data_IF_325082787614
#
_entry.id   IF_325082787614
#
_cell.length_a   1.000
_cell.length_b   1.000
_cell.length_c   1.000
_cell.angle_alpha   90.00
_cell.angle_beta   90.00
_cell.angle_gamma   90.00
#
_symmetry.space_group_name_H-M   'P 1'
#
loop_
_entity.id
_entity.type
_entity.pdbx_description
1 polymer ?
#
# COMPACT_ATOMS: atom_id res chain seq x y z
N UNK A 1 -1.22 20.55 -12.33
CA UNK A 1 -0.93 19.44 -13.07
C UNK A 1 0.61 19.27 -13.00
N UNK A 2 1.09 18.28 -12.94
CA UNK A 2 2.59 17.74 -12.63
C UNK A 2 3.37 17.25 -13.87
N UNK A 3 4.80 17.05 -13.29
CA UNK A 3 4.99 15.70 -15.04
C UNK A 3 4.32 14.34 -14.82
N UNK A 4 3.96 13.79 -13.74
CA UNK A 4 3.38 12.15 -13.56
C UNK A 4 1.61 12.13 -13.36
N UNK A 5 1.22 13.33 -13.24
CA UNK A 5 -0.26 13.51 -12.80
C UNK A 5 -0.87 14.36 -13.53
N UNK A 6 -1.82 14.76 -14.80
CA UNK A 6 -2.77 15.14 -15.24
C UNK A 6 -3.97 15.80 -14.52
N UNK A 7 -3.99 15.09 -13.46
CA UNK A 7 -5.26 15.64 -13.19
C UNK A 7 -5.69 17.27 -12.63
N UNK A 8 -6.95 18.10 -12.89
CA UNK A 8 -7.14 19.08 -12.48
C UNK A 8 -7.06 19.31 -10.60
N UNK A 9 -7.18 20.79 -10.29
CA UNK A 9 -6.94 20.95 -9.03
C UNK A 9 -8.41 20.84 -8.09
N UNK A 10 -8.08 19.88 -6.79
CA UNK A 10 -9.52 19.16 -6.51
C UNK A 10 -9.78 17.89 -6.92
N UNK A 11 -9.12 17.21 -7.78
CA UNK A 11 -9.70 16.00 -8.64
C UNK A 11 -9.47 15.39 -7.72
N UNK A 12 -8.32 14.91 -6.71
CA UNK A 12 -8.24 13.89 -5.82
C UNK A 12 -9.23 14.26 -4.67
N UNK A 13 -9.21 13.03 -3.57
CA UNK A 13 -10.07 13.11 -2.22
C UNK A 13 -8.52 13.26 -1.67
N UNK A 14 -8.66 14.01 -0.26
CA UNK A 14 -7.49 14.10 0.41
C UNK A 14 -7.02 12.37 1.30
N UNK A 15 -7.67 11.47 1.01
CA UNK A 15 -7.60 9.84 1.08
C UNK A 15 -6.93 9.16 -0.44
N UNK A 16 -5.87 8.35 -0.92
CA UNK A 16 -5.91 7.82 -1.75
C UNK A 16 -5.64 6.43 -1.45
N UNK A 17 -6.40 5.24 -2.08
CA UNK A 17 -5.83 4.23 -1.98
C UNK A 17 -4.51 3.61 -3.40
N UNK A 18 -3.91 3.42 -3.05
CA UNK A 18 -2.78 2.87 -4.30
C UNK A 18 -2.53 1.69 -4.10
N UNK A 19 -2.61 1.33 -5.36
CA UNK A 19 -2.74 -0.12 -5.71
C UNK A 19 -1.10 0.06 -6.65
N UNK A 20 -0.22 -1.12 -6.45
CA UNK A 20 1.01 -1.11 -7.68
C UNK A 20 0.25 -0.92 -9.11
N UNK A 21 -0.52 -1.98 -9.64
CA UNK A 21 -0.84 -2.02 -10.43
C UNK A 21 -2.27 -1.08 -10.90
N UNK A 22 -1.91 -0.28 -11.95
CA UNK A 22 -3.14 0.57 -12.62
C UNK A 22 -3.88 -0.07 -13.04
N UNK A 23 -4.38 -1.03 -13.36
CA UNK A 23 -5.59 -1.62 -13.86
C UNK A 23 -5.97 -2.34 -12.71
N UNK A 24 -6.05 -2.42 -10.77
CA UNK A 24 -6.12 -3.18 -10.02
C UNK A 24 -6.97 -1.95 -9.59
N UNK A 25 -6.32 -0.02 -9.68
CA UNK A 25 -6.57 0.90 -9.04
C UNK A 25 -8.35 0.72 -10.07
N UNK A 26 -8.25 0.59 -11.50
CA UNK A 26 -9.33 0.99 -12.14
C UNK A 26 -10.76 -0.10 -11.38
N UNK A 27 -9.90 -1.57 -11.43
CA UNK A 27 -10.81 -2.47 -10.70
C UNK A 27 -11.48 -1.95 -9.04
N UNK A 28 -10.93 -1.46 -8.63
CA UNK A 28 -11.29 -0.72 -7.24
C UNK A 28 -12.54 0.63 -7.42
N UNK A 29 -11.63 1.21 -8.28
CA UNK A 29 -12.84 2.06 -8.55
C UNK A 29 -14.07 2.01 -8.82
N UNK A 30 -14.25 0.76 -10.11
CA UNK A 30 -15.23 0.53 -10.47
C UNK A 30 -15.86 -0.78 -10.13
N UNK A 31 -15.53 -1.16 -8.62
CA UNK A 31 -16.33 -1.92 -8.05
C UNK A 31 -16.63 -1.92 -6.74
N UNK A 32 -16.11 -0.52 -6.31
CA UNK A 32 -16.46 -0.28 -5.24
C UNK A 32 -16.60 0.90 -4.88
N UNK A 33 -16.26 1.95 -5.89
CA UNK A 33 -16.91 3.13 -5.63
C UNK A 33 -18.17 3.91 -6.16
N UNK A 34 -18.56 4.07 -5.79
CA UNK A 34 -20.42 5.27 -6.65
C UNK A 34 -19.55 6.19 -7.36
N UNK A 35 -20.06 6.67 -8.39
CA UNK A 35 -20.04 8.07 -9.13
C UNK A 35 -18.39 7.98 -9.55
N UNK A 36 -17.47 6.70 -10.16
CA UNK A 36 -15.99 6.65 -10.18
C UNK A 36 -15.91 7.72 -11.53
N UNK A 37 -14.72 8.50 -11.43
CA UNK A 37 -14.43 8.92 -12.48
C UNK A 37 -12.47 9.23 -12.19
N UNK A 38 -12.79 8.93 -14.01
CA UNK A 38 -11.08 8.85 -14.19
C UNK A 38 -10.47 10.31 -14.02
N UNK A 39 -9.37 10.64 -13.45
CA UNK A 39 -9.34 11.76 -13.03
C UNK A 39 -7.18 12.00 -13.60
N UNK A 40 -7.03 11.14 -14.00
CA UNK A 40 -5.85 11.09 -14.68
C UNK A 40 -4.81 10.04 -15.12
N UNK A 41 -4.11 9.79 -16.23
CA UNK A 41 -4.18 8.60 -17.21
C UNK A 41 -2.84 8.61 -17.85
N UNK A 42 -1.60 9.64 -16.61
CA UNK A 42 -0.24 9.68 -17.44
C UNK A 42 0.58 8.68 -17.49
N UNK A 43 1.54 7.76 -18.45
CA UNK A 43 1.79 6.79 -18.36
C UNK A 43 1.17 5.32 -18.29
N UNK A 44 -0.28 5.48 -18.61
CA UNK A 44 -1.34 5.00 -17.62
C UNK A 44 -1.34 4.31 -16.02
N UNK A 45 -0.66 5.55 -15.35
CA UNK A 45 -0.87 4.80 -14.39
C UNK A 45 -2.59 5.74 -14.25
N UNK A 46 -3.15 5.05 -13.93
CA UNK A 46 -4.67 5.67 -14.07
C UNK A 46 -4.88 5.91 -12.36
N UNK A 47 -5.54 6.90 -11.98
CA UNK A 47 -6.10 7.45 -11.03
C UNK A 47 -7.63 7.75 -11.23
N UNK A 48 -8.71 7.23 -10.30
CA UNK A 48 -10.19 7.28 -10.21
C UNK A 48 -10.62 8.01 -8.70
N UNK A 49 -11.44 9.05 -8.62
CA UNK A 49 -12.18 9.78 -7.77
C UNK A 49 -13.34 9.31 -7.56
N UNK A 50 -13.80 8.92 -6.60
CA UNK A 50 -15.48 8.26 -6.73
C UNK A 50 -15.71 8.45 -4.98
N UNK A 51 -16.79 8.04 -4.42
CA UNK A 51 -17.45 8.01 -3.39
C UNK A 51 -17.70 6.34 -2.50
N UNK A 52 -17.34 6.20 -1.32
CA UNK A 52 -17.68 4.74 -0.21
C UNK A 52 -18.53 5.15 0.62
N UNK A 53 -19.75 4.81 0.45
CA UNK A 53 -20.82 5.29 1.51
C UNK A 53 -21.06 6.91 2.07
N UNK A 54 -20.89 7.43 0.66
CA UNK A 54 -20.76 8.72 1.23
C UNK A 54 -19.36 9.50 1.65
N UNK A 55 -18.71 8.94 1.23
CA UNK A 55 -17.13 9.74 1.76
C UNK A 55 -16.06 9.22 0.20
N UNK A 56 -15.76 11.06 0.05
CA UNK A 56 -15.44 10.70 -0.99
C UNK A 56 -13.57 10.23 -0.69
N UNK A 57 -13.32 9.39 -2.01
CA UNK A 57 -11.92 8.55 -1.90
C UNK A 57 -11.27 8.20 -3.20
N UNK A 58 -10.38 8.37 -3.39
CA UNK A 58 -9.73 8.10 -4.61
C UNK A 58 -8.63 7.06 -4.43
N UNK A 59 -8.38 6.59 -5.69
CA UNK A 59 -7.78 5.19 -6.06
C UNK A 59 -6.58 5.70 -7.31
N UNK A 60 -5.46 5.47 -6.85
CA UNK A 60 -4.34 5.54 -8.09
C UNK A 60 -3.32 4.54 -8.31
N UNK A 61 -3.17 4.07 -9.44
CA UNK A 61 -1.78 3.02 -8.99
C UNK A 61 -0.59 3.99 -9.02
N UNK A 62 0.53 3.27 -8.57
CA UNK A 62 1.87 3.46 -8.09
C UNK A 62 2.89 3.09 -8.31
N UNK A 63 3.03 2.23 -9.64
CA UNK A 63 4.03 1.03 -9.98
C UNK A 63 4.83 0.25 -8.94
N UNK A 64 5.82 -0.31 -9.46
CA UNK A 64 6.27 -1.20 -8.82
C UNK A 64 8.04 -0.80 -8.32
N UNK A 65 7.88 -0.55 -6.85
CA UNK A 65 9.39 -0.28 -6.00
C UNK A 65 9.52 1.35 -6.21
N UNK A 66 10.01 1.54 -5.31
CA UNK A 66 10.49 3.09 -3.74
C UNK A 66 10.39 3.97 -4.86
N UNK A 67 11.56 3.65 -5.95
CA UNK A 67 11.33 4.90 -6.51
C UNK A 67 10.12 5.41 -7.05
N UNK A 68 9.68 4.04 -7.86
CA UNK A 68 8.22 4.94 -8.61
C UNK A 68 7.11 5.26 -7.85
N UNK A 69 6.74 4.52 -6.78
CA UNK A 69 5.83 4.70 -5.41
C UNK A 69 6.20 6.29 -4.89
N UNK A 70 7.31 6.44 -4.82
CA UNK A 70 7.96 7.97 -4.39
C UNK A 70 7.35 9.31 -5.28
N UNK A 71 7.44 8.84 -6.55
CA UNK A 71 6.88 10.27 -7.23
C UNK A 71 5.98 10.10 -7.54
N UNK A 72 4.80 9.25 -7.23
CA UNK A 72 3.21 9.23 -7.15
C UNK A 72 2.88 9.90 -5.86
N UNK A 73 3.34 9.19 -4.85
CA UNK A 73 3.27 9.60 -3.62
C UNK A 73 3.36 11.07 -3.15
N UNK A 74 4.59 11.32 -3.52
CA UNK A 74 4.77 13.02 -2.99
C UNK A 74 4.26 14.08 -4.03
N UNK A 75 3.80 13.62 -4.99
CA UNK A 75 2.88 14.54 -5.94
C UNK A 75 1.63 14.83 -5.51
N UNK A 76 1.18 13.30 -5.43
CA UNK A 76 -0.16 13.43 -4.62
C UNK A 76 0.06 14.51 -3.35
N UNK A 77 0.77 14.40 -2.55
CA UNK A 77 0.60 15.17 -1.02
C UNK A 77 1.07 16.40 -1.37
N UNK A 78 2.02 16.98 -2.05
CA UNK A 78 2.10 18.59 -2.53
C UNK A 78 1.48 18.91 -3.43
N UNK A 79 0.74 18.49 -4.26
CA UNK A 79 0.19 19.47 -5.28
C UNK A 79 -0.80 18.85 -5.41
N UNK A 80 -1.98 18.12 -4.55
CA UNK A 80 -3.07 17.62 -5.00
C UNK A 80 -3.60 17.46 -3.66
N UNK A 81 -2.82 17.74 -2.20
CA UNK A 81 -3.57 18.10 -0.88
C UNK A 81 -3.88 16.82 -0.63
N UNK A 82 -3.32 15.89 -0.89
CA UNK A 82 -3.76 14.44 -0.27
C UNK A 82 -2.85 14.87 1.42
N UNK A 83 -3.66 14.03 2.54
CA UNK A 83 -3.35 13.88 3.87
C UNK A 83 -3.10 12.29 4.04
N UNK A 84 -3.63 11.41 3.64
CA UNK A 84 -3.79 9.88 4.10
C UNK A 84 -3.55 9.34 2.82
N UNK A 85 -2.24 7.89 2.60
CA UNK A 85 -2.19 7.35 1.63
C UNK A 85 -2.54 6.17 2.37
N UNK A 86 -3.11 4.80 1.35
CA UNK A 86 -2.89 4.14 1.98
C UNK A 86 -2.62 2.28 0.63
N UNK A 87 -1.71 2.08 0.76
CA UNK A 87 -1.17 1.13 -0.18
C UNK A 87 -1.88 0.16 -0.19
N UNK A 88 -2.56 -0.71 -1.16
CA UNK A 88 -3.20 -1.91 -1.14
C UNK A 88 -2.68 -2.88 -1.90
N UNK A 89 -1.76 -3.64 -1.63
CA UNK A 89 -0.99 -4.10 -2.48
C UNK A 89 -0.51 -5.89 -2.11
N UNK A 90 0.15 -6.29 -3.49
CA UNK A 90 0.51 -7.81 -2.34
C UNK A 90 1.68 -8.12 -1.89
N UNK A 91 2.22 -9.10 -1.56
CA UNK A 91 3.19 -9.27 -0.76
C UNK A 91 3.87 -10.76 -0.86
N UNK A 92 5.26 -11.39 -0.84
CA UNK A 92 5.18 -12.71 -0.53
C UNK A 92 5.51 -13.36 1.04
N UNK A 93 5.03 -14.22 1.24
CA UNK A 93 5.31 -14.93 2.80
C UNK A 93 6.68 -15.38 3.21
N UNK A 94 6.84 -15.22 4.20
CA UNK A 94 8.37 -15.57 4.24
C UNK A 94 8.90 -16.63 5.99
N UNK A 95 7.57 -15.99 6.92
CA UNK A 95 7.54 -17.26 7.69
C UNK A 95 6.59 -18.21 7.46
N UNK A 96 6.57 -19.65 7.69
CA UNK A 96 6.06 -20.56 7.94
C UNK A 96 4.81 -20.56 8.47
N UNK A 97 4.69 -19.17 9.53
CA UNK A 97 2.87 -19.21 10.28
C UNK A 97 2.13 -18.32 9.35
N UNK A 98 2.65 -17.70 8.06
CA UNK A 98 2.31 -16.75 7.25
C UNK A 98 1.28 -17.68 6.01
N UNK A 99 0.17 -17.70 6.03
CA UNK A 99 -0.52 -18.12 4.65
C UNK A 99 -0.85 -17.26 3.57
N UNK A 100 -0.54 -17.78 2.19
CA UNK A 100 -1.18 -17.75 1.53
C UNK A 100 -3.12 -17.07 1.71
N UNK A 101 -3.18 -15.84 1.18
CA UNK A 101 -4.11 -15.04 1.40
C UNK A 101 -4.64 -14.90 2.49
N UNK A 102 -3.51 -14.93 3.20
CA UNK A 102 -3.51 -13.65 4.88
C UNK A 102 -3.22 -12.35 4.27
N UNK A 103 -4.08 -11.43 4.81
CA UNK A 103 -4.07 -9.73 5.34
C UNK A 103 -3.35 -10.04 6.28
N UNK A 104 -1.95 -8.70 5.86
CA UNK A 104 -1.22 -8.36 6.42
C UNK A 104 -1.06 -6.65 6.50
N UNK A 105 -1.47 -6.21 7.82
CA UNK A 105 -0.97 -5.23 8.10
C UNK A 105 0.36 -4.32 8.79
N UNK A 106 1.10 -3.53 7.68
CA UNK A 106 2.46 -3.41 7.77
C UNK A 106 2.46 -2.09 9.16
N UNK A 107 2.85 -2.27 10.35
CA UNK A 107 3.47 -1.44 11.20
C UNK A 107 4.76 -0.70 10.66
N UNK A 108 5.34 -1.51 10.38
CA UNK A 108 7.02 -1.00 9.93
C UNK A 108 7.17 -1.64 8.77
N UNK A 109 8.20 -1.04 8.00
CA UNK A 109 8.52 -1.46 6.63
C UNK A 109 10.29 -1.68 6.83
N UNK A 110 11.19 -3.10 6.80
CA UNK A 110 12.53 -2.50 6.73
C UNK A 110 13.06 -2.77 5.50
N UNK A 111 13.88 -2.25 4.89
CA UNK A 111 14.31 -2.48 3.43
C UNK A 111 15.81 -2.78 3.27
N UNK A 112 15.96 -2.99 1.68
CA UNK A 112 17.87 -2.75 1.57
C UNK A 112 17.75 -1.69 0.59
N UNK A 113 17.06 -0.47 0.43
CA UNK A 113 16.92 0.86 -0.22
C UNK A 113 17.69 1.69 0.52
N UNK A 114 18.21 2.34 -0.33
CA UNK A 114 19.06 3.49 0.68
C UNK A 114 18.31 4.87 0.55
N UNK A 115 16.98 4.86 -0.34
CA UNK A 115 16.28 6.07 -0.34
C UNK A 115 15.83 6.71 0.91
N UNK A 116 15.51 6.11 2.07
CA UNK A 116 15.21 6.64 3.17
C UNK A 116 16.44 7.07 3.41
N UNK A 117 17.31 6.59 3.36
CA UNK A 117 18.65 7.02 4.13
C UNK A 117 19.42 8.07 3.14
N UNK A 118 19.03 8.24 2.15
CA UNK A 118 19.47 9.28 1.30
C UNK A 118 18.79 10.73 1.79
N UNK A 119 17.35 10.61 1.78
CA UNK A 119 16.36 11.74 2.43
C UNK A 119 16.45 11.91 3.93
N UNK A 120 17.20 11.14 4.53
CA UNK A 120 17.48 11.26 5.70
C UNK A 120 19.15 11.84 5.99
N UNK A 121 19.88 12.26 5.35
CA UNK A 121 21.04 12.15 5.56
C UNK A 121 21.70 11.50 6.25
N UNK A 122 22.12 9.99 5.17
CA UNK A 122 22.26 8.59 5.91
C UNK A 122 22.18 8.37 6.87
N UNK A 123 21.32 8.52 7.94
CA UNK A 123 20.72 7.79 8.88
C UNK A 123 20.13 6.94 8.57
N UNK A 124 19.85 5.84 9.83
CA UNK A 124 18.43 5.03 9.38
C UNK A 124 17.10 5.53 9.81
N UNK A 125 16.39 5.63 9.07
CA UNK A 125 14.56 6.31 9.07
C UNK A 125 14.08 4.85 9.66
N UNK A 126 12.84 5.45 10.38
CA UNK A 126 11.89 4.18 10.93
C UNK A 126 10.87 4.53 9.84
N UNK A 127 10.45 3.59 8.85
CA UNK A 127 9.33 3.51 8.23
C UNK A 127 8.27 2.42 8.77
N UNK A 128 7.42 3.63 9.80
CA UNK A 128 6.56 2.93 10.36
C UNK A 128 5.50 3.48 9.66
N UNK A 129 3.73 3.17 9.93
CA UNK A 129 2.79 3.22 9.43
C UNK A 129 2.39 4.59 10.52
N UNK A 130 0.88 5.30 10.02
CA UNK A 130 0.37 6.13 11.03
C UNK A 130 -0.41 5.07 12.22
N UNK A 131 0.12 5.49 13.39
CA UNK A 131 -0.91 4.25 14.46
C UNK A 131 -2.27 4.34 14.44
N UNK A 132 -3.11 5.72 13.85
CA UNK A 132 -4.40 5.60 14.06
C UNK A 132 -4.93 4.73 13.01
N UNK A 133 -4.26 5.17 11.66
CA UNK A 133 -4.81 4.72 10.05
C UNK A 133 -4.92 3.03 10.36
N UNK A 134 -3.30 2.29 11.28
CA UNK A 134 -3.19 1.03 11.47
C UNK A 134 -4.49 0.37 12.55
N UNK A 135 -4.48 1.08 13.51
CA UNK A 135 -5.80 0.70 14.76
C UNK A 135 -7.26 0.37 13.83
N UNK A 136 -7.30 1.74 13.07
CA UNK A 136 -8.65 1.67 12.62
C UNK A 136 -8.63 1.07 11.60
N UNK A 137 -8.10 0.21 10.71
CA UNK A 137 -7.47 -1.26 9.70
C UNK A 137 -7.86 -2.58 10.66
N UNK A 138 -7.08 -2.28 11.69
CA UNK A 138 -7.34 -3.36 12.71
C UNK A 138 -9.20 -3.83 13.05
N UNK A 139 -9.80 -2.58 13.51
CA UNK A 139 -10.70 -2.47 14.08
C UNK A 139 -11.91 -2.74 12.42
N UNK A 140 -11.57 -2.64 11.24
CA UNK A 140 -11.84 -2.51 10.12
C UNK A 140 -12.35 -4.32 10.03
N UNK A 141 -11.13 -4.67 10.16
CA UNK A 141 -10.77 -6.42 10.02
C UNK A 141 -11.88 -7.10 11.04
N UNK A 142 -11.95 -6.29 11.79
CA UNK A 142 -12.76 -6.79 13.51
C UNK A 142 -14.61 -7.37 12.77
N UNK A 143 -15.06 -5.79 13.07
CA UNK A 143 -15.95 -5.89 12.28
C UNK A 143 -16.70 -6.49 10.54
N UNK A 144 -15.95 -6.91 9.80
CA UNK A 144 -16.18 -7.38 8.90
C UNK A 144 -15.67 -8.67 9.13
N UNK A 145 -15.32 -9.38 10.32
CA UNK A 145 -14.95 -10.56 11.18
C UNK A 145 -13.83 -11.46 10.17
N UNK A 146 -13.24 -10.72 9.32
CA UNK A 146 -11.83 -10.99 9.02
C UNK A 146 -10.55 -10.89 9.72
N UNK A 147 -10.03 -12.51 9.56
CA UNK A 147 -8.24 -12.54 10.64
C UNK A 147 -7.30 -11.26 9.86
N UNK A 148 -6.50 -10.91 10.20
CA UNK A 148 -5.51 -10.14 10.06
C UNK A 148 -4.22 -10.00 10.76
N UNK A 149 -3.02 -10.67 9.99
CA UNK A 149 -1.94 -10.01 10.96
C UNK A 149 -0.92 -9.17 10.88
N UNK A 150 -0.65 -8.65 12.17
CA UNK A 150 -0.26 -7.23 12.06
C UNK A 150 1.54 -7.16 12.76
N UNK A 151 2.41 -6.52 11.72
CA UNK A 151 3.43 -6.51 12.20
C UNK A 151 4.45 -6.34 11.23
N UNK A 152 5.80 -6.13 11.15
CA UNK A 152 6.52 -5.88 10.27
C UNK A 152 6.99 -6.38 8.00
N UNK A 153 6.81 -5.56 7.32
CA UNK A 153 6.79 -6.02 6.28
C UNK A 153 8.46 -5.83 5.82
N UNK A 154 8.81 -6.49 4.87
CA UNK A 154 10.16 -5.87 4.47
C UNK A 154 10.02 -5.53 2.95
N UNK A 155 10.27 -4.25 2.30
CA UNK A 155 10.41 -3.58 1.06
C UNK A 155 11.83 -3.80 0.48
N UNK A 156 11.65 -4.53 -0.42
CA UNK A 156 13.30 -4.98 -1.13
C UNK A 156 13.19 -4.08 -2.94
N UNK A 157 14.36 -3.73 -2.90
CA UNK A 157 14.58 -3.22 -4.38
C UNK A 157 14.92 -4.38 -5.70
N UNK A 158 15.09 -5.24 -5.25
CA UNK A 158 15.62 -6.83 -6.41
C UNK A 158 14.28 -7.79 -6.00
N UNK A 159 13.25 -7.49 -7.07
CA UNK A 159 11.97 -8.99 -6.78
C UNK A 159 12.65 -10.45 -6.71
N UNK A 160 14.19 -10.52 -7.95
CA UNK A 160 14.65 -11.09 -8.36
C UNK A 160 16.42 -11.09 -7.54
N UNK A 161 15.84 -11.34 -6.61
CA UNK A 161 17.19 -11.07 -5.36
C UNK A 161 18.04 -12.38 -5.19
N UNK A 162 19.62 -11.81 -5.53
CA UNK A 162 20.42 -13.03 -5.63
C UNK A 162 20.94 -13.25 -4.31
N UNK A 163 20.73 -13.01 -3.47
CA UNK A 163 20.62 -13.64 -1.96
C UNK A 163 19.43 -13.91 -0.84
N UNK A 164 19.29 -15.60 -1.38
CA UNK A 164 18.61 -16.16 -0.70
C UNK A 164 18.56 -16.42 0.73
N UNK A 165 19.62 -16.09 1.53
CA UNK A 165 20.02 -16.59 2.71
C UNK A 165 19.25 -15.44 3.63
N UNK A 166 19.02 -14.01 2.90
CA UNK A 166 18.26 -12.98 3.24
C UNK A 166 17.08 -13.32 4.06
N UNK A 167 16.18 -14.43 3.57
CA UNK A 167 14.97 -15.11 3.79
C UNK A 167 15.34 -15.35 4.80
N UNK A 168 16.15 -16.27 5.92
CA UNK A 168 16.42 -16.81 6.58
C UNK A 168 16.41 -15.58 8.28
N UNK A 169 16.96 -14.49 7.46
CA UNK A 169 16.91 -13.22 8.28
C UNK A 169 15.81 -12.86 8.40
N UNK A 170 15.29 -12.52 7.72
CA UNK A 170 14.00 -11.89 7.50
C UNK A 170 12.82 -12.63 8.67
N UNK A 171 12.87 -14.15 8.64
CA UNK A 171 11.95 -14.74 9.44
C UNK A 171 12.39 -14.80 10.81
N UNK A 172 14.07 -15.08 11.15
CA UNK A 172 14.63 -14.82 12.06
C UNK A 172 14.07 -13.75 13.08
N UNK A 173 14.14 -12.62 12.36
CA UNK A 173 13.84 -11.00 12.63
C UNK A 173 12.11 -10.51 12.59
N UNK A 174 11.44 -11.50 12.60
CA UNK A 174 9.97 -11.91 12.65
C UNK A 174 8.93 -11.15 11.16
N UNK A 175 9.55 -10.80 10.38
CA UNK A 175 9.07 -9.95 9.28
C UNK A 175 7.86 -10.99 8.54
N UNK A 176 6.79 -10.26 8.07
CA UNK A 176 5.54 -10.97 7.76
C UNK A 176 5.50 -11.75 5.87
N UNK A 177 6.00 -10.13 5.38
CA UNK A 177 5.86 -10.65 4.13
C UNK A 177 6.80 -9.66 3.45
N UNK A 178 7.55 -10.25 2.63
CA UNK A 178 8.65 -9.19 1.27
C UNK A 178 7.67 -8.39 0.30
N UNK A 179 7.76 -7.15 0.25
CA UNK A 179 6.99 -6.27 -0.99
C UNK A 179 8.34 -5.34 -1.62
N UNK A 180 7.62 -4.30 -1.98
CA UNK A 180 8.69 -3.11 -2.56
C UNK A 180 8.65 -1.63 -2.35
N UNK A 181 7.50 -1.54 -2.07
CA UNK A 181 7.41 -0.04 -1.16
C UNK A 181 6.91 0.66 -0.36
N UNK A 182 6.33 0.15 0.81
CA UNK A 182 5.93 0.28 1.93
C UNK A 182 7.07 1.39 2.61
N UNK A 183 8.01 0.76 2.84
CA UNK A 183 9.04 1.64 3.43
C UNK A 183 9.68 3.26 2.78
N UNK A 184 8.95 2.90 1.33
CA UNK A 184 9.01 4.52 0.94
C UNK A 184 8.53 5.12 1.17
N UNK A 185 7.03 4.92 0.51
CA UNK A 185 5.68 5.44 1.21
C UNK A 185 5.89 6.21 2.60
N UNK A 186 5.93 5.45 3.73
CA UNK A 186 6.08 5.93 5.04
C UNK A 186 7.01 7.09 4.82
N UNK A 187 8.44 6.99 4.37
CA UNK A 187 9.54 7.96 4.42
C UNK A 187 8.74 9.39 3.27
N UNK A 188 7.85 8.95 2.37
CA UNK A 188 7.47 10.04 1.48
C UNK A 188 6.36 10.92 2.55
N UNK A 189 5.86 9.98 3.48
CA UNK A 189 4.49 10.92 4.28
C UNK A 189 5.09 11.62 5.01
N UNK A 190 6.02 11.23 5.69
CA UNK A 190 6.63 11.44 7.36
C UNK A 190 7.58 12.62 6.43
N UNK A 191 8.12 12.62 5.00
CA UNK A 191 8.84 14.09 4.89
C UNK A 191 7.93 15.12 4.92
N UNK A 192 6.86 14.90 3.90
CA UNK A 192 5.85 15.91 3.58
C UNK A 192 4.32 16.13 4.54
N UNK A 193 4.46 15.20 5.90
CA UNK A 193 3.73 15.94 6.90
C UNK A 193 1.77 15.07 6.69
N UNK A 194 1.96 13.99 5.82
CA UNK A 194 0.90 13.28 5.54
C UNK A 194 1.02 11.84 6.56
N UNK A 195 -0.05 11.25 6.33
CA UNK A 195 -0.56 9.96 6.92
C UNK A 195 -0.26 8.44 6.17
N UNK A 196 0.70 7.62 6.24
CA UNK A 196 0.20 6.15 5.29
C UNK A 196 0.56 4.92 6.02
N UNK A 197 -0.42 3.84 5.29
CA UNK A 197 -0.92 2.64 6.11
C UNK A 197 -0.64 1.85 4.40
N UNK A 198 0.18 0.23 5.17
CA UNK A 198 0.29 -0.23 4.11
C UNK A 198 -0.25 -1.92 4.16
N UNK A 199 -1.41 -2.39 3.62
CA UNK A 199 -2.42 -3.28 3.34
C UNK A 199 -1.99 -3.91 2.42
N UNK A 200 -1.45 -5.19 2.90
CA UNK A 200 -0.78 -6.60 2.14
C UNK A 200 -1.82 -7.54 1.93
N UNK A 201 -1.94 -8.46 0.72
CA UNK A 201 -2.51 -9.96 0.70
C UNK A 201 -1.26 -10.20 0.54
N UNK A 202 -1.03 -11.76 1.11
CA UNK A 202 0.02 -12.63 0.37
C UNK A 202 -0.51 -13.36 -0.67
N UNK A 203 -0.15 -12.84 -2.02
CA UNK A 203 -0.19 -13.78 -3.03
C UNK A 203 0.51 -15.10 -3.32
N UNK A 204 1.76 -15.19 -2.81
CA UNK A 204 2.84 -16.17 -2.35
C UNK A 204 3.43 -16.38 -1.08
N UNK A 205 4.06 -17.76 -0.98
CA UNK A 205 4.70 -18.01 -0.02
C UNK A 205 6.74 -18.41 -0.54
N UNK A 206 7.21 -17.50 -0.44
CA UNK A 206 8.75 -17.87 -1.10
C UNK A 206 9.36 -19.02 -0.15
N UNK A 207 9.02 -19.54 1.19
CA UNK A 207 9.65 -21.00 1.41
C UNK A 207 8.91 -22.23 0.66
N UNK A 208 7.58 -22.27 0.50
CA UNK A 208 6.76 -23.52 0.22
C UNK A 208 6.35 -23.21 -1.72
N UNK A 209 6.39 -21.83 -2.01
CA UNK A 209 6.32 -21.84 -3.48
C UNK A 209 4.99 -21.98 -3.84
N UNK A 210 3.98 -22.00 -2.87
CA UNK A 210 3.01 -22.15 -3.13
C UNK A 210 2.51 -20.86 -3.24
N UNK A 211 1.61 -20.72 -4.98
CA UNK A 211 1.08 -19.29 -5.57
C UNK A 211 -0.03 -18.92 -5.13
N UNK A 212 -1.00 -18.01 -5.73
CA UNK A 212 -2.19 -17.91 -6.12
C UNK A 212 -2.29 -17.59 -7.79
N UNK A 213 -2.89 -18.07 -8.57
CA UNK A 213 -3.28 -17.54 -9.98
C UNK A 213 -3.13 -16.24 -10.03
N UNK A 214 -3.16 -15.12 -11.60
CA UNK A 214 -3.57 -14.21 -11.68
C UNK A 214 -4.84 -13.86 -11.60
N UNK A 215 -6.24 -14.68 -11.80
CA UNK A 215 -7.35 -14.37 -11.56
C UNK A 215 -7.65 -15.09 -9.97
N UNK A 216 -7.20 -15.79 -8.89
CA UNK A 216 -7.24 -15.58 -7.89
C UNK A 216 -6.71 -14.10 -7.31
N UNK A 217 -5.41 -13.56 -7.83
CA UNK A 217 -5.15 -12.32 -7.68
C UNK A 217 -5.88 -11.35 -7.51
N UNK A 218 -6.76 -11.11 -8.35
CA UNK A 218 -7.59 -10.12 -8.63
C UNK A 218 -8.43 -10.37 -7.81
N UNK A 219 -8.99 -11.16 -7.96
CA UNK A 219 -10.48 -11.73 -6.89
C UNK A 219 -10.25 -11.86 -5.64
N UNK A 220 -9.35 -12.18 -4.98
CA UNK A 220 -9.29 -12.55 -3.31
C UNK A 220 -8.39 -11.63 -2.50
N UNK A 221 -8.34 -10.13 -3.66
CA UNK A 221 -7.68 -9.15 -2.20
C UNK A 221 -9.07 -8.31 -2.30
N UNK A 222 -10.22 -8.44 -2.44
CA UNK A 222 -11.39 -7.89 -1.97
C UNK A 222 -11.33 -7.50 -0.75
N UNK A 223 -11.13 -8.40 0.24
CA UNK A 223 -10.94 -8.78 1.70
C UNK A 223 -10.20 -7.59 2.19
N UNK A 224 -8.80 -7.65 2.08
CA UNK A 224 -7.85 -6.25 1.91
C UNK A 224 -8.52 -4.73 1.38
N UNK A 225 -8.68 -4.62 0.18
CA UNK A 225 -9.39 -3.46 -0.09
C UNK A 225 -10.92 -3.02 0.39
N UNK A 226 -11.73 -3.77 0.90
CA UNK A 226 -12.52 -3.73 1.76
C UNK A 226 -11.80 -3.29 3.18
N UNK A 227 -11.51 -3.73 3.91
CA UNK A 227 -10.70 -3.51 4.77
C UNK A 227 -9.98 -2.18 5.13
N UNK A 228 -9.47 -1.97 3.88
CA UNK A 228 -8.81 -0.20 3.78
C UNK A 228 -9.97 0.85 3.65
N UNK A 229 -10.82 0.52 2.76
CA UNK A 229 -12.34 1.52 3.11
C UNK A 229 -12.86 1.50 3.71
N UNK A 230 -13.23 0.60 4.36
CA UNK A 230 -14.05 0.36 5.94
C UNK A 230 -12.77 1.19 7.12
N UNK A 231 -11.34 1.43 7.25
CA UNK A 231 -11.11 2.05 7.96
C UNK A 231 -11.07 3.06 7.09
N UNK A 232 -10.99 4.37 6.38
CA UNK A 232 -11.65 5.32 5.95
C UNK A 232 -12.50 5.92 6.99
N UNK A 233 -13.38 5.68 6.62
CA UNK A 233 -14.96 5.88 7.73
C UNK A 233 -14.38 5.66 9.04
N UNK A 234 -13.83 4.11 9.45
CA UNK A 234 -13.34 4.44 11.08
C UNK A 234 -12.93 5.51 11.55
N UNK A 235 -11.44 5.52 10.55
CA UNK A 235 -10.75 6.61 11.10
C UNK A 235 -11.02 8.37 10.92
N UNK A 236 -11.67 8.63 9.88
CA UNK A 236 -12.55 9.99 10.53
C UNK A 236 -13.63 10.21 11.19
N UNK A 237 -14.18 9.11 12.19
CA UNK A 237 -15.16 8.96 13.10
C UNK A 237 -14.14 9.63 14.44
N UNK A 238 -12.81 8.62 14.39
CA UNK A 238 -11.95 9.13 15.32
C UNK A 238 -10.89 10.26 16.01
#
# INVERSE_FOLDING_TARGET
MTPHINAPEGAFADVVLMPGDPLRAKYIAETFLEDAKEVTNVRNMLGYTGTYKGRRISVMGHGMGIPSCSIYAKELITEYGVKKIIRVGSCGAVRMDVKVRDVIIGLGACTDSKVNRIRFKDNDFAAIADFDMAQAAVQAAKEKSKQVRVGNLFSADLFYTPDFDMFDVMEKYGILGVEMEAAGIYGVAAEYGAKALCICTVSDHIRTHEQTTAEERQLTFNDMIEIALASVLIGDNA
#
